data_IF_679897044622
#
_entry.id   IF_679897044622
#
_cell.length_a   1.000
_cell.length_b   1.000
_cell.length_c   1.000
_cell.angle_alpha   90.00
_cell.angle_beta   90.00
_cell.angle_gamma   90.00
#
_symmetry.space_group_name_H-M   'P 1'
#
loop_
_entity.id
_entity.type
_entity.pdbx_description
1 polymer ?
#
# COMPACT_ATOMS: atom_id res chain seq x y z
N UNK A 1 -18.55 13.34 29.70
CA UNK A 1 -18.24 14.11 28.51
C UNK A 1 -16.88 14.25 28.27
N UNK A 2 -16.16 13.95 27.62
CA UNK A 2 -14.65 14.26 27.32
C UNK A 2 -14.17 15.82 27.19
N UNK A 3 -13.70 16.55 27.82
CA UNK A 3 -13.42 17.95 27.97
C UNK A 3 -12.89 17.85 26.44
N UNK A 4 -12.60 17.09 25.14
CA UNK A 4 -11.90 17.70 24.03
C UNK A 4 -13.12 17.60 23.01
N UNK A 5 -14.48 17.11 23.54
CA UNK A 5 -15.81 17.19 22.46
C UNK A 5 -15.74 16.13 21.46
N UNK A 6 -14.99 14.88 21.46
CA UNK A 6 -14.53 13.80 20.98
C UNK A 6 -15.64 12.58 21.31
N UNK A 7 -16.62 11.90 20.78
CA UNK A 7 -17.24 10.79 21.48
C UNK A 7 -16.47 9.76 22.41
N UNK A 8 -17.34 9.19 23.13
CA UNK A 8 -16.05 8.13 23.80
C UNK A 8 -16.62 7.00 22.89
N UNK A 9 -15.52 6.30 22.46
CA UNK A 9 -14.97 5.10 21.59
C UNK A 9 -16.10 4.24 21.83
N UNK A 10 -16.11 3.72 23.60
CA UNK A 10 -17.07 2.73 23.95
C UNK A 10 -18.42 2.72 23.88
N UNK A 11 -19.19 3.78 23.50
CA UNK A 11 -20.24 4.75 23.62
C UNK A 11 -20.91 4.71 22.16
N UNK A 12 -21.70 3.34 21.40
CA UNK A 12 -22.17 3.54 19.94
C UNK A 12 -22.82 4.17 19.96
N UNK A 13 -24.11 4.91 20.71
CA UNK A 13 -24.84 6.20 20.82
C UNK A 13 -24.19 7.30 20.58
N UNK A 14 -22.79 7.69 21.11
CA UNK A 14 -22.15 8.76 20.72
C UNK A 14 -21.72 8.80 19.94
N UNK A 15 -20.71 7.95 18.97
CA UNK A 15 -20.49 8.05 18.05
C UNK A 15 -21.29 7.67 16.80
N UNK A 16 -22.49 7.59 17.13
CA UNK A 16 -23.83 7.66 15.93
C UNK A 16 -23.91 8.86 15.74
N UNK A 17 -24.21 9.59 17.38
CA UNK A 17 -24.51 11.16 17.05
C UNK A 17 -23.25 11.89 16.64
N UNK A 18 -22.24 11.70 16.87
CA UNK A 18 -20.90 12.68 16.51
C UNK A 18 -21.16 12.34 14.95
N UNK A 19 -21.72 10.92 14.01
CA UNK A 19 -21.13 10.94 12.74
C UNK A 19 -22.47 11.65 12.15
N UNK A 20 -23.92 11.29 12.35
CA UNK A 20 -24.92 12.23 12.36
C UNK A 20 -24.88 13.58 12.12
N UNK A 21 -24.42 14.65 13.21
CA UNK A 21 -23.68 15.66 13.20
C UNK A 21 -23.10 16.10 12.35
N UNK A 22 -21.59 14.98 11.75
CA UNK A 22 -20.87 15.31 10.65
C UNK A 22 -21.36 15.65 9.67
N UNK A 23 -22.16 14.32 9.11
CA UNK A 23 -22.68 14.18 7.64
C UNK A 23 -23.53 15.64 7.60
N UNK A 24 -24.09 16.43 8.18
CA UNK A 24 -25.52 17.28 7.85
C UNK A 24 -24.33 18.85 8.53
N UNK A 25 -23.11 18.90 8.89
CA UNK A 25 -22.13 19.41 9.03
C UNK A 25 -21.79 20.45 7.54
N UNK A 26 -22.33 21.94 7.57
CA UNK A 26 -21.71 22.77 6.22
C UNK A 26 -21.01 22.77 6.51
N UNK A 27 -20.19 23.60 7.73
CA UNK A 27 -18.80 24.35 7.82
C UNK A 27 -17.40 23.24 7.50
N UNK A 28 -17.58 21.53 7.53
CA UNK A 28 -17.09 20.50 6.54
C UNK A 28 -16.81 20.54 5.29
N UNK A 29 -17.94 21.39 4.51
CA UNK A 29 -18.43 21.48 2.94
C UNK A 29 -16.91 22.04 2.28
N UNK A 30 -15.73 22.90 2.70
CA UNK A 30 -14.98 23.74 1.97
C UNK A 30 -13.77 22.31 2.60
N UNK A 31 -12.63 22.32 1.43
CA UNK A 31 -11.44 21.67 1.44
C UNK A 31 -10.81 21.30 3.16
N UNK A 32 -10.73 22.68 3.43
CA UNK A 32 -10.28 22.86 4.48
C UNK A 32 -10.71 22.49 5.96
N UNK A 33 -11.88 22.73 5.82
CA UNK A 33 -12.93 22.05 6.83
C UNK A 33 -13.43 20.68 7.15
N UNK A 34 -12.99 20.22 5.57
CA UNK A 34 -12.81 18.08 5.30
C UNK A 34 -11.71 18.11 6.05
N UNK A 35 -10.67 18.34 5.78
CA UNK A 35 -9.28 18.33 5.90
C UNK A 35 -9.10 18.59 7.56
N UNK A 36 -9.39 19.72 8.07
CA UNK A 36 -9.21 19.33 9.39
C UNK A 36 -10.26 18.84 10.53
N UNK A 37 -11.18 17.99 9.75
CA UNK A 37 -12.13 17.41 10.75
C UNK A 37 -11.61 15.66 10.32
N UNK A 38 -11.47 15.67 9.02
CA UNK A 38 -10.24 14.64 8.84
C UNK A 38 -9.54 14.26 10.46
N UNK A 39 -8.62 14.88 11.06
CA UNK A 39 -7.96 14.33 11.46
C UNK A 39 -8.43 13.88 12.82
N UNK A 40 -9.75 14.71 13.41
CA UNK A 40 -10.57 13.78 14.35
C UNK A 40 -11.10 12.83 14.02
N UNK A 41 -11.41 12.89 13.14
CA UNK A 41 -11.96 11.07 12.70
C UNK A 41 -11.08 10.16 12.85
N UNK A 42 -10.30 10.77 11.88
CA UNK A 42 -8.87 9.56 12.50
C UNK A 42 -8.30 8.95 13.63
N UNK A 43 -8.25 10.24 14.39
CA UNK A 43 -7.92 9.69 15.69
C UNK A 43 -9.17 8.89 16.52
N UNK A 44 -10.80 9.33 16.21
CA UNK A 44 -11.67 8.69 16.61
C UNK A 44 -11.86 7.01 16.34
N UNK A 45 -11.51 6.75 14.78
CA UNK A 45 -11.09 5.69 14.33
C UNK A 45 -9.97 4.88 15.05
N UNK A 46 -8.97 5.19 15.22
CA UNK A 46 -8.02 4.38 16.03
C UNK A 46 -8.13 4.42 17.20
N UNK A 47 -9.02 4.83 18.13
CA UNK A 47 -9.34 5.03 19.84
C UNK A 47 -10.38 3.70 19.47
N UNK A 48 -11.07 3.82 18.57
CA UNK A 48 -12.41 2.58 18.66
C UNK A 48 -11.49 1.32 17.65
N UNK A 49 -10.56 1.69 17.31
CA UNK A 49 -9.46 0.17 16.75
C UNK A 49 -8.67 -0.42 18.37
N UNK A 50 -8.80 0.54 19.19
CA UNK A 50 -8.03 -0.24 20.10
C UNK A 50 -8.54 -0.71 21.34
N UNK A 51 -10.12 0.15 21.33
CA UNK A 51 -11.02 -0.61 22.20
C UNK A 51 -11.47 -2.00 21.49
N UNK A 52 -11.90 -2.23 20.45
CA UNK A 52 -11.66 -3.48 19.81
C UNK A 52 -10.92 -4.75 20.12
N UNK A 53 -9.54 -3.83 20.00
CA UNK A 53 -8.58 -5.00 20.43
C UNK A 53 -8.29 -5.13 21.87
N UNK A 54 -8.09 -4.23 22.44
CA UNK A 54 -8.28 -4.33 24.00
C UNK A 54 -9.13 -5.16 24.74
N UNK A 55 -10.90 -4.96 24.25
CA UNK A 55 -11.78 -5.54 24.90
C UNK A 55 -12.23 -7.14 24.66
N UNK A 56 -11.34 -8.24 25.01
CA UNK A 56 -11.51 -9.49 24.67
C UNK A 56 -12.83 -10.24 25.37
N UNK A 57 -13.21 -9.60 26.10
CA UNK A 57 -14.79 -10.22 26.25
C UNK A 57 -15.99 -9.31 25.79
N UNK A 58 -15.63 -8.78 25.13
CA UNK A 58 -17.12 -7.88 24.17
C UNK A 58 -17.93 -9.39 23.84
N UNK A 59 -18.89 -9.01 23.90
CA UNK A 59 -20.16 -9.58 22.86
C UNK A 59 -20.26 -9.97 21.49
N UNK A 60 -20.71 -10.80 20.99
CA UNK A 60 -20.81 -10.52 19.29
C UNK A 60 -21.88 -9.29 19.22
N UNK A 61 -22.98 -9.01 19.53
CA UNK A 61 -23.51 -7.99 19.24
C UNK A 61 -22.47 -6.45 19.40
N UNK A 62 -21.92 -5.97 20.55
CA UNK A 62 -21.00 -5.18 20.85
C UNK A 62 -19.76 -5.23 19.41
N UNK A 63 -19.15 -6.40 19.27
CA UNK A 63 -18.11 -6.59 18.20
C UNK A 63 -18.57 -6.23 16.82
N UNK A 64 -19.87 -6.75 16.54
CA UNK A 64 -21.37 -6.21 15.30
C UNK A 64 -21.06 -4.58 15.03
N UNK A 65 -21.48 -4.00 16.28
CA UNK A 65 -21.71 -2.08 16.44
C UNK A 65 -20.75 -1.56 16.43
N UNK A 66 -19.47 -2.07 17.12
CA UNK A 66 -18.23 -1.33 16.97
C UNK A 66 -17.61 -1.50 15.46
N UNK A 67 -17.85 -2.63 14.72
CA UNK A 67 -17.46 -3.12 13.32
C UNK A 67 -18.48 -2.06 12.47
N UNK A 68 -19.56 -2.17 12.50
CA UNK A 68 -20.19 -1.15 11.64
C UNK A 68 -20.28 0.54 11.26
N UNK A 69 -19.80 0.94 13.07
CA UNK A 69 -19.35 2.58 13.15
C UNK A 69 -18.00 2.49 12.53
N UNK A 70 -17.04 1.83 13.09
CA UNK A 70 -15.79 2.18 12.16
C UNK A 70 -15.94 1.95 11.20
N UNK A 71 -16.69 0.83 10.43
CA UNK A 71 -16.80 0.95 8.64
C UNK A 71 -17.56 2.47 7.99
N UNK A 72 -19.08 3.17 8.91
CA UNK A 72 -19.41 4.13 8.75
C UNK A 72 -18.61 5.34 8.71
N UNK A 73 -17.61 5.55 9.70
CA UNK A 73 -16.87 6.43 10.52
C UNK A 73 -15.54 7.23 8.78
N UNK A 74 -15.11 5.65 8.58
CA UNK A 74 -14.47 5.27 7.24
C UNK A 74 -14.98 5.95 5.85
N UNK A 75 -16.05 5.47 5.73
CA UNK A 75 -16.73 5.91 4.46
C UNK A 75 -17.55 7.53 4.68
N UNK A 76 -17.77 8.28 5.71
CA UNK A 76 -18.26 9.21 5.80
C UNK A 76 -16.98 10.10 5.91
N UNK A 77 -15.62 9.92 6.22
CA UNK A 77 -14.53 10.46 5.87
C UNK A 77 -13.97 10.57 4.66
N UNK A 78 -14.18 9.42 3.44
CA UNK A 78 -13.76 9.63 2.11
C UNK A 78 -15.06 10.29 1.42
N UNK A 79 -16.31 10.37 1.93
CA UNK A 79 -17.15 11.12 0.97
C UNK A 79 -16.92 12.57 1.69
N UNK A 80 -16.77 13.14 2.64
CA UNK A 80 -16.52 13.96 2.65
C UNK A 80 -15.47 14.77 2.26
N UNK A 81 -14.16 13.95 2.00
CA UNK A 81 -13.51 15.01 1.18
C UNK A 81 -13.81 14.86 -0.57
N UNK A 82 -14.39 13.93 -0.92
CA UNK A 82 -15.17 13.75 -2.01
C UNK A 82 -16.21 15.18 -2.21
N UNK A 83 -17.16 15.09 -1.74
CA UNK A 83 -17.52 16.39 -1.56
C UNK A 83 -17.22 17.57 -1.38
N UNK A 84 -15.91 17.59 -0.71
CA UNK A 84 -14.99 19.07 -0.41
C UNK A 84 -14.38 19.52 -1.59
N UNK A 85 -14.09 18.03 -2.50
CA UNK A 85 -13.02 18.29 -3.66
C UNK A 85 -14.40 18.62 -4.67
N UNK A 86 -15.26 18.46 -4.73
CA UNK A 86 -16.53 18.86 -5.58
C UNK A 86 -17.11 19.94 -5.68
N UNK A 87 -17.11 20.63 -4.36
CA UNK A 87 -17.43 22.26 -3.92
C UNK A 87 -16.33 22.91 -4.53
N UNK A 88 -14.84 22.40 -4.69
CA UNK A 88 -13.30 23.08 -5.08
C UNK A 88 -13.36 22.94 -6.66
N UNK A 89 -14.18 22.17 -7.14
CA UNK A 89 -14.55 21.87 -8.79
C UNK A 89 -15.44 22.90 -9.31
N UNK A 90 -15.94 23.80 -8.39
CA UNK A 90 -17.21 24.03 -8.60
C UNK A 90 -16.99 25.59 -9.46
N UNK A 91 -15.61 25.90 -9.29
CA UNK A 91 -15.24 27.27 -9.81
C UNK A 91 -13.63 27.12 -9.89
N UNK A 92 -13.56 26.92 -11.26
CA UNK A 92 -11.76 26.60 -11.49
C UNK A 92 -11.14 27.74 -11.71
N UNK A 93 -11.69 29.32 -12.01
CA UNK A 93 -11.26 30.75 -12.29
C UNK A 93 -10.38 30.54 -11.57
N UNK A 94 -10.43 30.88 -10.14
CA UNK A 94 -9.66 30.72 -9.12
C UNK A 94 -8.21 30.52 -9.11
N UNK A 95 -7.71 29.41 -9.77
CA UNK A 95 -6.61 28.82 -10.02
C UNK A 95 -6.48 28.30 -11.67
N UNK A 96 -7.05 28.85 -12.12
CA UNK A 96 -6.63 28.86 -13.95
C UNK A 96 -5.64 29.91 -13.98
N UNK A 97 -4.51 29.03 -14.45
CA UNK A 97 -3.30 30.12 -15.11
C UNK A 97 -4.14 30.65 -16.69
N UNK A 98 -4.06 31.81 -16.77
CA UNK A 98 -4.57 32.72 -18.18
C UNK A 98 -4.06 32.15 -19.48
N UNK A 99 -2.49 31.81 -19.07
CA UNK A 99 -1.49 31.93 -20.41
C UNK A 99 -2.16 30.54 -20.98
N UNK A 100 -1.59 29.65 -20.24
CA UNK A 100 -1.44 28.34 -20.25
C UNK A 100 -2.82 27.31 -20.62
N UNK A 101 -3.93 27.90 -19.77
CA UNK A 101 -5.26 27.35 -19.27
C UNK A 101 -5.25 26.30 -18.46
N UNK A 102 -4.22 25.88 -18.09
CA UNK A 102 -3.97 24.76 -16.91
C UNK A 102 -4.53 25.16 -15.71
N UNK A 103 -5.60 24.26 -15.24
CA UNK A 103 -6.26 24.41 -13.62
C UNK A 103 -5.02 23.77 -12.86
N UNK A 104 -4.94 24.36 -11.93
CA UNK A 104 -3.59 23.46 -10.83
C UNK A 104 -4.35 24.04 -9.18
N UNK A 105 -4.60 22.95 -8.86
CA UNK A 105 -5.04 23.78 -7.35
C UNK A 105 -4.11 22.71 -6.11
N UNK A 106 -3.73 23.11 -5.18
CA UNK A 106 -3.10 22.10 -3.84
C UNK A 106 -3.28 22.38 -2.62
N UNK A 107 -3.52 21.35 -1.87
CA UNK A 107 -3.71 22.01 -0.24
C UNK A 107 -2.98 20.65 0.68
N UNK A 108 -3.11 20.77 1.96
CA UNK A 108 -2.77 20.01 2.65
C UNK A 108 -2.74 20.22 3.82
N UNK A 109 -3.12 18.76 5.12
CA UNK A 109 -3.16 18.89 6.32
C UNK A 109 -1.71 17.67 6.78
N UNK A 110 -1.63 17.45 8.09
CA UNK A 110 -0.97 16.44 8.86
C UNK A 110 -1.35 14.88 7.96
N UNK A 111 -2.30 14.42 7.92
CA UNK A 111 -3.09 13.51 7.17
C UNK A 111 -3.13 13.57 6.11
N UNK A 112 -3.43 14.64 5.07
CA UNK A 112 -4.36 14.45 3.74
C UNK A 112 -3.74 15.76 3.11
N UNK A 113 -3.21 14.80 1.60
CA UNK A 113 -2.30 15.72 0.62
C UNK A 113 -3.23 15.87 -0.47
N UNK A 114 -3.69 16.88 -1.23
CA UNK A 114 -4.67 16.84 -2.21
C UNK A 114 -4.15 17.76 -3.07
N UNK A 115 -3.72 17.52 -4.28
CA UNK A 115 -3.64 18.34 -5.58
C UNK A 115 -4.89 17.85 -6.67
N UNK A 116 -5.00 18.94 -7.16
CA UNK A 116 -6.08 18.93 -8.58
C UNK A 116 -5.35 19.30 -9.63
N UNK A 117 -5.78 18.99 -10.81
CA UNK A 117 -4.84 19.49 -12.09
C UNK A 117 -5.54 19.19 -13.32
N UNK A 118 -6.23 20.30 -13.88
CA UNK A 118 -6.53 20.22 -15.68
C UNK A 118 -5.91 20.50 -16.96
N UNK A 119 -6.38 19.87 -18.07
CA UNK A 119 -5.52 20.59 -19.37
C UNK A 119 -7.39 21.01 -19.99
N UNK A 120 -7.45 22.65 -19.67
CA UNK A 120 -9.13 23.11 -19.99
C UNK A 120 -8.78 23.27 -21.54
N UNK A 121 -7.63 22.73 -22.08
CA UNK A 121 -7.40 23.36 -23.69
C UNK A 121 -7.45 22.25 -24.60
N UNK A 122 -7.06 21.06 -23.45
CA UNK A 122 -6.77 19.40 -24.06
C UNK A 122 -5.62 19.73 -24.78
N UNK A 123 -4.60 20.55 -25.03
CA UNK A 123 -3.26 20.75 -25.66
C UNK A 123 -2.74 19.49 -25.77
N UNK A 124 -1.66 19.40 -26.26
CA UNK A 124 -1.23 18.07 -26.45
C UNK A 124 0.21 18.43 -25.56
N UNK A 125 0.42 19.10 -25.70
CA UNK A 125 1.92 20.29 -25.13
C UNK A 125 1.86 19.83 -22.88
N UNK A 126 0.61 20.16 -22.85
CA UNK A 126 0.07 19.94 -21.21
C UNK A 126 -0.58 18.35 -21.11
N UNK A 127 0.40 18.04 -20.78
CA UNK A 127 0.39 16.19 -20.88
C UNK A 127 1.07 15.78 -19.58
N UNK A 128 1.70 16.48 -19.00
CA UNK A 128 2.71 16.09 -17.65
C UNK A 128 2.39 17.84 -16.56
N UNK A 129 2.32 16.77 -15.33
CA UNK A 129 2.14 17.81 -14.23
C UNK A 129 3.32 17.16 -13.33
N UNK A 130 3.74 18.21 -12.11
CA UNK A 130 4.44 17.91 -11.40
C UNK A 130 4.13 18.04 -10.18
N UNK A 131 3.60 17.66 -9.04
CA UNK A 131 2.94 18.34 -7.76
C UNK A 131 4.67 17.84 -6.72
N UNK A 132 5.12 19.23 -6.65
CA UNK A 132 6.23 19.13 -5.94
C UNK A 132 6.14 19.32 -4.59
N UNK A 133 5.24 19.75 -3.83
CA UNK A 133 4.81 18.79 -2.21
C UNK A 133 4.39 17.65 -1.84
N UNK A 134 4.04 17.03 -3.08
CA UNK A 134 3.78 15.56 -3.04
C UNK A 134 4.74 14.63 -3.72
N UNK A 135 6.20 15.28 -4.16
CA UNK A 135 6.93 14.68 -4.53
C UNK A 135 6.53 13.47 -5.29
N UNK A 136 5.05 14.05 -6.62
CA UNK A 136 4.48 13.30 -7.49
C UNK A 136 4.65 13.91 -8.62
N UNK A 137 4.94 13.07 -9.70
CA UNK A 137 4.38 13.37 -11.71
C UNK A 137 4.05 12.80 -11.99
N UNK A 138 3.14 13.16 -12.92
CA UNK A 138 2.50 12.31 -13.75
C UNK A 138 2.42 12.77 -15.59
N UNK A 139 2.23 11.57 -16.22
CA UNK A 139 2.06 12.19 -17.87
C UNK A 139 1.11 10.96 -18.14
N UNK A 140 -0.29 12.12 -18.61
CA UNK A 140 -1.10 11.31 -19.52
C UNK A 140 -0.85 10.88 -20.90
N UNK A 141 -1.54 9.36 -21.18
CA UNK A 141 -1.22 9.03 -22.39
C UNK A 141 -2.27 9.51 -23.47
N UNK A 142 -2.30 9.54 -24.31
CA UNK A 142 -3.11 10.67 -25.30
C UNK A 142 -4.61 10.36 -25.56
N UNK A 143 -4.90 9.50 -25.39
CA UNK A 143 -6.43 8.81 -24.91
C UNK A 143 -7.06 9.95 -24.37
N UNK A 144 -6.24 10.48 -22.79
CA UNK A 144 -6.70 11.13 -21.91
C UNK A 144 -6.79 12.56 -22.02
N UNK A 145 -5.77 13.63 -22.94
CA UNK A 145 -5.40 14.79 -23.51
C UNK A 145 -6.92 15.28 -24.16
N UNK A 146 -7.47 14.57 -24.40
CA UNK A 146 -8.95 14.75 -25.71
C UNK A 146 -10.31 14.95 -24.26
N UNK A 147 -10.38 13.72 -23.51
CA UNK A 147 -10.87 13.64 -22.49
C UNK A 147 -11.00 15.23 -21.23
N UNK A 148 -11.92 16.14 -21.36
CA UNK A 148 -12.30 17.15 -20.13
C UNK A 148 -12.41 16.31 -18.88
N UNK A 149 -11.34 16.38 -18.16
CA UNK A 149 -11.60 15.88 -17.00
C UNK A 149 -10.54 16.80 -16.00
N UNK A 150 -10.59 16.60 -14.48
CA UNK A 150 -9.70 16.76 -13.50
C UNK A 150 -8.86 15.62 -12.60
N UNK A 151 -6.97 15.61 -12.88
CA UNK A 151 -6.95 14.79 -12.52
C UNK A 151 -6.82 15.15 -10.93
N UNK A 152 -7.01 14.59 -9.81
CA UNK A 152 -7.15 14.32 -8.53
C UNK A 152 -5.70 13.46 -8.60
N UNK A 153 -4.66 13.89 -7.30
CA UNK A 153 -3.87 12.92 -6.89
C UNK A 153 -3.80 13.50 -5.29
N UNK A 154 -4.46 12.58 -4.05
CA UNK A 154 -4.84 12.34 -3.07
C UNK A 154 -3.61 12.03 -2.20
N UNK A 155 -2.52 11.62 -1.13
CA UNK A 155 -2.00 10.89 -0.28
C UNK A 155 -2.67 11.07 0.91
N UNK A 156 -2.80 9.83 1.53
CA UNK A 156 -3.65 10.20 3.22
C UNK A 156 -2.36 9.06 3.50
N UNK A 157 -2.22 9.43 4.90
CA UNK A 157 -1.37 9.15 5.84
C UNK A 157 -1.81 7.51 6.44
N UNK A 158 -3.04 7.52 6.50
CA UNK A 158 -3.53 6.38 7.36
C UNK A 158 -4.23 5.59 5.98
N UNK A 159 -4.32 4.23 6.18
CA UNK A 159 -4.63 2.85 5.14
C UNK A 159 -6.15 2.46 5.64
N UNK A 160 -7.08 2.69 4.86
CA UNK A 160 -8.82 2.40 5.30
C UNK A 160 -8.37 0.80 4.25
N UNK A 161 -7.76 0.34 3.89
CA UNK A 161 -7.99 -0.52 2.70
C UNK A 161 -7.19 -2.10 2.89
N UNK A 162 -5.87 -1.99 3.79
CA UNK A 162 -5.23 -2.85 3.93
C UNK A 162 -6.28 -3.86 5.01
N UNK A 163 -6.56 -3.77 6.06
CA UNK A 163 -7.55 -4.52 6.95
C UNK A 163 -8.28 -5.10 6.37
N UNK A 164 -8.82 -5.00 5.14
CA UNK A 164 -10.28 -6.03 4.11
C UNK A 164 -9.16 -6.78 3.49
N UNK A 165 -8.20 -7.06 3.71
CA UNK A 165 -7.44 -8.09 2.43
C UNK A 165 -7.61 -9.11 3.25
N UNK A 166 -7.69 -9.93 2.45
CA UNK A 166 -7.66 -11.78 3.10
C UNK A 166 -6.63 -12.14 3.64
N UNK A 167 -5.33 -11.36 3.17
CA UNK A 167 -3.75 -12.00 3.68
C UNK A 167 -3.89 -10.87 4.80
N UNK A 168 -4.31 -9.70 5.10
CA UNK A 168 -4.41 -9.08 6.44
C UNK A 168 -4.17 -9.95 7.74
N UNK A 169 -4.88 -10.19 8.21
CA UNK A 169 -5.08 -11.27 9.49
C UNK A 169 -4.56 -13.08 8.96
N UNK A 170 -3.58 -13.16 10.23
CA UNK A 170 -2.80 -14.62 9.99
C UNK A 170 -4.21 -15.13 10.35
N UNK A 171 -4.30 -16.52 9.91
CA UNK A 171 -5.15 -17.16 9.94
C UNK A 171 -4.71 -17.95 11.29
N UNK A 172 -5.55 -18.48 12.19
CA UNK A 172 -5.73 -19.14 13.42
C UNK A 172 -4.89 -20.40 13.35
N UNK A 173 -3.45 -20.65 14.02
CA UNK A 173 -2.82 -21.84 13.72
C UNK A 173 -3.49 -22.57 15.03
N UNK A 174 -3.56 -23.81 14.21
CA UNK A 174 -4.01 -24.88 15.60
C UNK A 174 -2.60 -25.24 16.42
N UNK A 175 -2.75 -25.59 17.34
CA UNK A 175 -1.86 -25.97 18.18
C UNK A 175 -0.60 -27.34 17.90
N UNK A 176 -1.61 -28.18 17.29
CA UNK A 176 -0.89 -29.32 17.12
C UNK A 176 0.14 -28.96 15.57
N UNK A 177 0.01 -27.61 14.55
CA UNK A 177 0.68 -27.23 13.66
C UNK A 177 2.20 -26.46 14.93
N UNK A 178 2.27 -25.93 15.62
CA UNK A 178 3.11 -25.30 16.11
C UNK A 178 4.37 -26.47 16.45
N UNK A 179 3.80 -27.46 17.11
CA UNK A 179 4.53 -28.49 18.05
C UNK A 179 5.29 -29.02 16.66
N UNK A 180 4.70 -29.30 15.50
CA UNK A 180 5.68 -29.58 14.34
C UNK A 180 6.79 -28.83 13.74
N UNK A 181 6.51 -27.48 13.51
CA UNK A 181 7.69 -26.71 13.42
C UNK A 181 9.37 -26.63 14.32
N UNK A 182 8.82 -26.58 15.63
CA UNK A 182 9.64 -26.79 16.51
C UNK A 182 10.52 -27.84 16.18
N UNK A 183 9.83 -29.22 16.08
CA UNK A 183 10.28 -30.63 15.61
C UNK A 183 10.90 -30.74 14.51
N UNK A 184 10.82 -29.72 13.54
CA UNK A 184 11.17 -29.49 11.95
C UNK A 184 12.67 -28.94 12.57
N UNK A 185 12.68 -27.59 13.35
CA UNK A 185 13.77 -27.10 13.80
C UNK A 185 14.84 -27.85 14.40
N UNK A 186 14.58 -28.25 15.11
CA UNK A 186 15.19 -29.34 15.89
C UNK A 186 15.90 -30.63 14.92
N UNK A 187 15.59 -30.81 14.28
CA UNK A 187 15.95 -31.97 13.09
C UNK A 187 16.90 -31.04 12.09
N UNK A 188 16.62 -29.90 11.33
CA UNK A 188 17.90 -29.19 11.19
C UNK A 188 19.06 -28.87 11.70
N UNK A 189 18.91 -28.82 13.10
CA UNK A 189 19.91 -28.32 13.85
C UNK A 189 20.71 -29.86 14.34
N UNK A 190 20.16 -30.97 13.80
CA UNK A 190 20.93 -32.05 13.64
C UNK A 190 22.16 -32.36 13.32
N UNK A 191 23.39 -32.52 13.33
CA UNK A 191 24.33 -32.65 12.29
C UNK A 191 24.13 -33.60 11.64
N UNK A 192 23.88 -33.87 9.95
CA UNK A 192 23.82 -34.94 9.18
C UNK A 192 24.90 -35.75 9.04
N UNK A 193 24.60 -37.18 9.60
CA UNK A 193 25.97 -38.16 9.33
C UNK A 193 26.05 -38.29 8.04
N UNK A 194 27.09 -38.10 7.46
CA UNK A 194 27.68 -38.78 6.05
C UNK A 194 27.12 -39.84 5.81
N UNK A 195 26.98 -40.68 4.86
CA UNK A 195 26.53 -42.19 3.85
C UNK A 195 27.52 -42.38 3.92
N UNK A 196 27.90 -44.02 4.57
CA UNK A 196 29.23 -44.24 4.24
C UNK A 196 28.98 -44.31 2.55
N UNK A 197 30.12 -45.01 1.78
CA UNK A 197 31.03 -44.52 0.59
C UNK A 197 30.59 -45.94 0.33
N UNK A 198 30.16 -45.63 -1.00
CA UNK A 198 29.74 -47.30 -1.74
C UNK A 198 30.67 -48.62 -2.17
N UNK A 199 30.58 -49.51 -1.76
CA UNK A 199 30.80 -50.82 -2.24
C UNK A 199 30.09 -51.09 -3.33
N UNK A 200 31.59 -51.75 -4.49
CA UNK A 200 31.25 -52.34 -5.88
C UNK A 200 30.30 -53.78 -5.79
N UNK A 201 29.64 -53.40 -6.98
CA UNK A 201 28.70 -54.52 -7.59
C UNK A 201 29.93 -55.65 -8.30
N UNK A 202 28.73 -56.89 -7.83
CA UNK A 202 29.20 -57.84 -8.58
C UNK A 202 28.41 -58.93 -8.50
N UNK A 203 27.76 -58.90 -9.92
CA UNK A 203 26.55 -59.61 -9.87
C UNK A 203 26.54 -61.45 -10.01
N UNK A 204 24.71 -61.79 -9.88
CA UNK A 204 24.27 -62.73 -11.09
C UNK A 204 23.46 -63.86 -10.63
N UNK A 205 21.88 -63.54 -11.12
CA UNK A 205 21.34 -64.37 -11.94
C UNK A 205 20.35 -65.45 -10.93
N UNK A 206 18.83 -65.94 -10.81
CA UNK A 206 18.11 -65.72 -11.73
C UNK A 206 16.63 -66.30 -11.16
N UNK A 207 15.96 -66.16 -12.37
CA UNK A 207 14.28 -66.65 -12.59
C UNK A 207 14.03 -67.74 -11.07
N UNK A 208 12.42 -67.96 -11.22
CA UNK A 208 10.93 -67.73 -11.95
C UNK A 208 9.71 -67.94 -11.07
N UNK A 209 8.89 -67.47 -11.20
CA UNK A 209 7.26 -68.20 -11.11
C UNK A 209 6.40 -68.53 -9.89
N UNK A 210 5.59 -68.42 -9.40
CA UNK A 210 3.93 -68.30 -9.82
C UNK A 210 3.13 -67.78 -8.72
N UNK A 211 1.90 -67.58 -9.15
CA UNK A 211 0.94 -66.98 -8.99
C UNK A 211 -0.11 -67.63 -7.64
N UNK A 212 -0.63 -66.71 -6.76
CA UNK A 212 -2.06 -66.46 -6.98
C UNK A 212 -2.42 -65.48 -6.00
N UNK A 213 -3.46 -64.63 -6.82
CA UNK A 213 -4.31 -63.44 -6.35
C UNK A 213 -4.98 -63.31 -4.85
N UNK A 214 -5.66 -61.82 -4.63
CA UNK A 214 -6.64 -61.76 -4.24
C UNK A 214 -6.63 -59.75 -4.05
N UNK A 215 -7.73 -59.30 -4.70
CA UNK A 215 -8.67 -58.08 -4.69
C UNK A 215 -7.80 -56.60 -4.18
N UNK A 216 -7.89 -56.20 -5.74
CA UNK A 216 -7.61 -54.33 -5.62
C UNK A 216 -8.57 -53.51 -4.65
N UNK A 217 -8.46 -52.33 -4.19
CA UNK A 217 -9.35 -51.07 -4.17
C UNK A 217 -8.59 -50.23 -4.58
N UNK A 218 -8.70 -49.34 -5.13
CA UNK A 218 -8.34 -47.73 -6.17
C UNK A 218 -7.35 -47.69 -5.43
N UNK A 219 -5.96 -47.26 -6.27
CA UNK A 219 -5.29 -46.22 -6.30
C UNK A 219 -5.72 -44.90 -6.00
N UNK A 220 -6.91 -44.27 -5.65
CA UNK A 220 -6.81 -42.52 -4.86
C UNK A 220 -5.19 -42.28 -4.89
N UNK A 221 -4.40 -41.38 -6.19
CA UNK A 221 -3.42 -40.52 -6.27
C UNK A 221 -4.41 -39.58 -5.70
N UNK A 222 -4.51 -39.46 -4.43
CA UNK A 222 -3.96 -38.28 -3.61
C UNK A 222 -2.62 -38.11 -2.84
N UNK A 223 -1.56 -37.49 -3.27
CA UNK A 223 -0.90 -36.69 -3.27
C UNK A 223 -1.25 -35.34 -3.29
N UNK A 224 -2.04 -35.36 -2.50
CA UNK A 224 -2.23 -33.35 -1.76
C UNK A 224 -1.46 -33.30 -0.63
N UNK A 225 -0.31 -32.69 -1.35
CA UNK A 225 0.42 -32.18 -0.20
C UNK A 225 -0.06 -30.94 0.80
N UNK A 226 -0.36 -31.47 1.73
CA UNK A 226 -0.93 -31.24 2.99
C UNK A 226 -0.10 -29.60 3.18
N UNK A 227 -0.18 -28.82 2.27
CA UNK A 227 0.35 -27.30 2.60
C UNK A 227 0.18 -27.09 4.10
N UNK A 228 1.16 -26.46 4.71
CA UNK A 228 1.54 -25.89 5.82
C UNK A 228 -0.07 -24.91 6.92
N UNK A 229 -0.84 -25.05 7.24
CA UNK A 229 -2.14 -24.04 7.70
C UNK A 229 -1.56 -22.65 8.00
N UNK A 230 -0.62 -22.65 7.83
CA UNK A 230 0.57 -21.02 8.29
C UNK A 230 0.39 -20.36 6.77
N UNK A 231 0.55 -21.30 5.50
CA UNK A 231 0.63 -20.74 4.18
C UNK A 231 -0.63 -20.04 3.57
N UNK A 232 -0.64 -18.90 3.13
CA UNK A 232 -1.32 -18.09 2.67
C UNK A 232 -1.52 -18.00 0.93
N UNK A 233 -2.84 -18.90 0.64
CA UNK A 233 -2.65 -18.38 -0.92
C UNK A 233 -2.87 -17.49 -1.46
N UNK A 234 -1.80 -16.98 -2.39
CA UNK A 234 -2.07 -15.56 -2.96
C UNK A 234 -2.75 -15.91 -4.76
N UNK A 235 -3.54 -15.13 -5.05
CA UNK A 235 -3.57 -15.13 -6.80
C UNK A 235 -2.59 -14.51 -7.43
N UNK A 236 -2.26 -14.57 -8.99
CA UNK A 236 -1.32 -14.63 -9.52
C UNK A 236 -1.32 -12.60 -9.42
N UNK A 237 -0.44 -11.71 -8.96
CA UNK A 237 -0.59 -10.61 -8.66
C UNK A 237 -1.07 -10.02 -7.18
N UNK A 238 -1.65 -10.79 -6.53
CA UNK A 238 -2.20 -10.11 -5.14
C UNK A 238 -0.95 -10.47 -4.36
N UNK A 239 -0.67 -9.11 -3.54
CA UNK A 239 -0.11 -9.05 -2.46
C UNK A 239 -0.60 -9.78 -1.08
N UNK A 240 0.82 -10.55 -0.98
CA UNK A 240 0.81 -11.13 0.48
C UNK A 240 1.10 -10.47 1.95
N UNK A 241 -0.43 -9.15 2.67
CA UNK A 241 0.18 -8.86 3.29
C UNK A 241 0.75 -8.79 4.83
N UNK A 242 0.98 -10.73 4.75
CA UNK A 242 1.37 -11.11 6.14
C UNK A 242 3.14 -11.22 5.59
N UNK A 243 3.73 -10.83 4.48
CA UNK A 243 4.58 -10.71 3.71
C UNK A 243 5.60 -8.75 3.67
N UNK A 244 4.38 -8.60 3.31
CA UNK A 244 4.31 -7.47 2.67
C UNK A 244 3.45 -6.02 3.65
N UNK A 245 4.41 -4.96 3.62
CA UNK A 245 3.01 -4.19 4.43
C UNK A 245 3.26 -2.69 3.40
N UNK A 246 1.61 -2.32 2.99
CA UNK A 246 1.80 -0.86 2.61
C UNK A 246 2.05 0.41 3.51
N UNK A 247 3.09 0.80 2.80
CA UNK A 247 4.36 1.99 3.92
C UNK A 247 4.18 3.43 2.73
N UNK A 248 4.56 4.44 3.40
CA UNK A 248 4.86 5.38 2.95
C UNK A 248 3.27 6.36 2.39
N UNK A 249 2.10 6.13 3.26
CA UNK A 249 0.58 6.80 2.53
C UNK A 249 -0.01 5.75 1.63
N UNK A 250 -1.10 6.00 1.50
CA UNK A 250 -2.14 5.60 0.55
C UNK A 250 -2.08 6.86 -0.66
N UNK A 251 -2.03 6.18 -1.76
CA UNK A 251 -2.60 7.32 -3.05
C UNK A 251 -3.52 7.14 -3.89
N UNK A 252 -4.44 7.87 -4.12
CA UNK A 252 -5.74 7.75 -4.47
C UNK A 252 -5.42 8.95 -5.48
N UNK A 253 -5.44 8.30 -7.21
CA UNK A 253 -5.36 8.59 -8.04
C UNK A 253 -6.68 8.45 -9.06
N UNK A 254 -7.73 9.60 -9.37
CA UNK A 254 -8.43 9.43 -9.90
C UNK A 254 -8.82 10.80 -10.98
N UNK A 255 -9.51 10.10 -12.30
CA UNK A 255 -9.77 11.25 -13.30
C UNK A 255 -11.69 11.49 -13.13
N UNK A 256 -11.72 12.89 -12.60
CA UNK A 256 -12.78 13.72 -11.90
C UNK A 256 -13.29 14.65 -13.07
N UNK A 257 -14.76 13.91 -13.40
CA UNK A 257 -15.33 14.85 -14.05
C UNK A 257 -15.42 16.48 -13.78
N UNK A 258 -15.54 17.31 -14.90
CA UNK A 258 -15.62 18.65 -14.25
C UNK A 258 -17.23 19.12 -14.71
N UNK A 259 -17.36 19.63 -13.32
CA UNK A 259 -18.98 20.35 -13.40
C UNK A 259 -19.53 20.96 -13.71
N UNK A 260 -20.35 22.16 -14.06
CA UNK A 260 -20.64 23.51 -15.11
C UNK A 260 -19.89 24.15 -14.02
N UNK A 261 -19.43 25.16 -15.28
CA UNK A 261 -18.44 25.99 -14.50
C UNK A 261 -19.25 27.22 -14.67
N UNK A 262 -19.08 27.88 -13.95
CA UNK A 262 -19.52 29.57 -14.15
C UNK A 262 -19.47 30.63 -15.37
N UNK A 263 -20.67 31.04 -15.57
CA UNK A 263 -20.57 31.76 -17.17
C UNK A 263 -20.66 33.08 -16.17
N UNK A 264 -19.61 33.83 -16.66
CA UNK A 264 -20.02 35.70 -16.50
C UNK A 264 -20.47 36.10 -17.74
N UNK A 265 -21.63 36.89 -17.32
CA UNK A 265 -22.50 37.30 -18.21
C UNK A 265 -22.15 39.17 -17.70
N UNK A 266 -22.65 40.14 -18.25
CA UNK A 266 -21.76 42.07 -18.42
C UNK A 266 -22.26 42.21 -17.20
N UNK A 267 -23.69 41.67 -16.30
CA UNK A 267 -24.11 42.44 -15.46
C UNK A 267 -24.41 41.25 -13.92
N UNK A 268 -23.97 39.33 -14.35
CA UNK A 268 -23.85 38.20 -13.14
C UNK A 268 -23.55 36.91 -13.76
N UNK A 269 -22.93 36.06 -12.82
CA UNK A 269 -22.41 35.12 -13.23
C UNK A 269 -23.51 34.12 -13.02
N UNK A 270 -23.82 33.74 -13.86
CA UNK A 270 -24.87 32.24 -13.91
C UNK A 270 -24.00 30.63 -13.65
N UNK A 271 -24.54 29.78 -13.37
CA UNK A 271 -24.12 28.49 -13.21
C UNK A 271 -25.19 27.88 -13.22
N UNK A 272 -24.81 26.25 -13.84
CA UNK A 272 -26.23 24.92 -13.65
C UNK A 272 -25.75 24.88 -12.53
N UNK A 273 -27.17 24.26 -11.78
CA UNK A 273 -26.88 23.58 -10.34
C UNK A 273 -27.26 22.35 -10.72
N UNK A 274 -26.51 21.02 -10.49
CA UNK A 274 -26.89 19.93 -10.78
C UNK A 274 -27.90 19.14 -9.75
N UNK A 275 -29.06 18.08 -9.79
CA UNK A 275 -29.75 17.87 -8.53
C UNK A 275 -28.51 16.65 -7.98
N UNK A 276 -27.38 16.11 -8.51
CA UNK A 276 -26.44 15.32 -7.43
C UNK A 276 -25.25 15.95 -7.47
N UNK A 277 -24.81 16.77 -5.97
CA UNK A 277 -23.72 17.58 -5.80
C UNK A 277 -22.79 16.76 -5.67
N UNK A 278 -22.10 15.80 -6.24
CA UNK A 278 -20.81 14.74 -5.69
C UNK A 278 -19.94 14.89 -7.46
N UNK A 279 -18.46 14.65 -6.62
CA UNK A 279 -17.26 14.07 -7.91
C UNK A 279 -17.73 12.61 -8.69
N UNK A 280 -18.61 13.34 -10.03
CA UNK A 280 -18.27 12.19 -11.03
C UNK A 280 -16.70 11.53 -11.18
N UNK A 281 -16.71 10.25 -11.66
CA UNK A 281 -15.04 9.80 -11.72
C UNK A 281 -15.56 9.14 -13.72
N UNK A 282 -14.33 9.97 -14.14
CA UNK A 282 -14.21 8.71 -15.40
C UNK A 282 -13.51 7.51 -15.26
N UNK A 283 -14.64 6.92 -16.06
CA UNK A 283 -13.76 5.57 -15.77
C UNK A 283 -12.53 5.31 -16.87
N UNK A 284 -11.55 4.84 -16.71
CA UNK A 284 -10.43 4.75 -17.70
C UNK A 284 -9.43 3.44 -17.22
N UNK A 285 -9.28 2.62 -18.38
CA UNK A 285 -8.44 1.10 -18.30
C UNK A 285 -7.65 1.41 -19.89
N UNK A 286 -6.40 1.40 -19.50
CA UNK A 286 -5.41 1.18 -21.13
C UNK A 286 -5.73 0.36 -21.96
N UNK A 287 -5.81 0.47 -22.91
CA UNK A 287 -5.86 -0.64 -24.39
C UNK A 287 -4.48 -1.32 -24.28
N UNK A 288 -3.94 -2.26 -23.01
CA UNK A 288 -2.43 -2.11 -23.21
C UNK A 288 -2.34 -3.75 -23.96
N UNK A 289 -1.60 -4.15 -24.83
CA UNK A 289 -1.30 -5.34 -25.30
C UNK A 289 0.55 -5.22 -24.93
N UNK A 290 0.78 -6.65 -23.80
CA UNK A 290 2.31 -6.79 -23.28
C UNK A 290 3.06 -7.37 -24.81
N UNK A 291 4.21 -7.14 -24.75
CA UNK A 291 4.68 -7.34 -25.70
C UNK A 291 5.20 -8.38 -25.66
N UNK A 292 5.19 -9.60 -26.57
CA UNK A 292 5.52 -10.99 -26.40
C UNK A 292 7.12 -11.11 -26.28
N UNK A 293 7.02 -11.63 -24.97
CA UNK A 293 8.37 -12.31 -24.68
C UNK A 293 9.73 -12.33 -24.84
N UNK A 294 10.81 -11.81 -24.73
CA UNK A 294 12.31 -11.88 -25.49
C UNK A 294 11.97 -13.63 -26.07
N UNK A 295 12.13 -13.70 -26.93
CA UNK A 295 12.61 -15.40 -27.43
C UNK A 295 13.87 -15.85 -27.11
N UNK A 296 13.89 -16.78 -25.68
CA UNK A 296 14.87 -17.22 -25.27
C UNK A 296 16.07 -17.31 -25.83
N UNK A 297 16.89 -16.40 -24.98
CA UNK A 297 18.43 -16.33 -25.51
C UNK A 297 18.96 -18.14 -25.92
N UNK A 298 19.00 -18.94 -27.22
CA UNK A 298 19.64 -20.10 -27.62
C UNK A 298 19.55 -20.19 -29.41
N UNK A 299 19.22 -18.93 -29.88
CA UNK A 299 19.77 -19.26 -31.50
C UNK A 299 19.93 -17.54 -31.90
N UNK A 300 20.55 -17.02 -32.49
CA UNK A 300 20.77 -16.10 -33.92
C UNK A 300 21.11 -14.50 -33.15
N UNK A 301 21.93 -14.21 -33.73
CA UNK A 301 22.60 -12.91 -33.66
C UNK A 301 20.98 -11.83 -34.53
N UNK A 302 19.86 -11.29 -33.16
CA UNK A 302 19.02 -10.53 -34.22
C UNK A 302 19.46 -9.25 -35.15
N UNK A 303 18.89 -9.32 -36.06
CA UNK A 303 19.16 -8.06 -37.16
C UNK A 303 19.15 -7.02 -36.11
N UNK A 304 19.91 -5.74 -35.75
CA UNK A 304 19.71 -4.59 -35.47
C UNK A 304 18.47 -3.81 -35.34
N UNK A 305 18.14 -3.58 -36.73
CA UNK A 305 16.75 -3.26 -37.26
C UNK A 305 15.66 -3.47 -36.74
N UNK A 306 15.81 -5.00 -36.47
CA UNK A 306 14.75 -6.03 -36.00
C UNK A 306 14.31 -5.62 -34.57
N UNK A 307 15.34 -5.32 -33.79
CA UNK A 307 15.35 -5.07 -32.38
C UNK A 307 14.89 -3.69 -32.26
N UNK A 308 15.34 -2.63 -32.86
CA UNK A 308 14.97 -1.11 -33.21
C UNK A 308 13.54 -0.97 -33.33
N UNK A 309 12.69 -1.72 -34.48
CA UNK A 309 11.26 -1.71 -34.37
C UNK A 309 10.37 -2.68 -33.29
N UNK A 310 11.57 -3.53 -32.21
CA UNK A 310 10.46 -4.28 -31.36
C UNK A 310 10.67 -3.16 -30.32
N UNK A 311 11.65 -2.25 -30.32
CA UNK A 311 11.60 -1.27 -28.98
C UNK A 311 11.00 0.15 -29.06
N UNK A 312 10.89 0.39 -30.60
CA UNK A 312 9.86 1.27 -30.59
C UNK A 312 8.19 0.82 -30.90
N UNK A 313 7.94 -0.47 -31.32
CA UNK A 313 6.53 -0.85 -31.05
C UNK A 313 6.78 -0.90 -29.48
N UNK A 314 6.79 -1.53 -28.53
CA UNK A 314 6.96 -1.51 -27.17
C UNK A 314 6.89 -0.12 -26.30
N UNK A 315 8.03 0.91 -26.91
CA UNK A 315 7.37 2.43 -25.91
C UNK A 315 5.84 2.66 -26.82
N UNK A 316 5.55 2.61 -28.00
CA UNK A 316 4.14 3.10 -28.29
C UNK A 316 3.07 2.22 -27.46
N UNK A 317 3.44 1.44 -27.13
CA UNK A 317 2.11 0.62 -26.40
C UNK A 317 2.32 0.91 -24.83
N UNK A 318 4.12 1.69 -24.50
CA UNK A 318 4.19 2.08 -23.52
C UNK A 318 3.59 3.35 -22.89
N UNK A 319 3.41 4.08 -24.27
CA UNK A 319 2.92 5.04 -24.49
C UNK A 319 1.44 5.61 -24.17
N UNK A 320 0.45 4.97 -24.35
CA UNK A 320 -0.78 4.60 -24.04
C UNK A 320 -0.99 4.42 -22.85
N UNK A 321 -0.24 4.04 -21.68
CA UNK A 321 -0.44 4.08 -20.08
C UNK A 321 0.03 5.02 -19.52
N UNK A 322 -0.64 5.34 -18.44
CA UNK A 322 -0.45 6.67 -17.56
C UNK A 322 0.65 6.59 -16.88
N UNK A 323 1.46 7.55 -16.83
CA UNK A 323 3.01 7.55 -15.99
C UNK A 323 3.06 8.13 -14.88
N UNK A 324 3.18 7.41 -13.95
CA UNK A 324 3.75 7.75 -12.15
C UNK A 324 5.09 8.02 -11.74
N UNK A 325 5.39 9.11 -11.40
CA UNK A 325 6.74 9.20 -11.27
C UNK A 325 6.23 9.79 -9.59
N UNK A 326 6.87 8.83 -8.68
CA UNK A 326 6.94 9.46 -7.03
C UNK A 326 8.04 9.56 -6.50
N UNK A 327 8.81 10.35 -5.68
CA UNK A 327 9.77 10.56 -4.49
C UNK A 327 9.20 9.52 -3.52
N UNK A 328 10.20 8.85 -3.14
CA UNK A 328 9.67 8.24 -2.40
C UNK A 328 9.36 9.35 -0.59
N UNK A 329 8.45 9.49 0.26
CA UNK A 329 8.42 10.04 1.38
C UNK A 329 9.62 9.58 2.33
N UNK A 330 10.31 10.53 2.80
CA UNK A 330 10.64 10.74 3.84
C UNK A 330 10.77 10.33 5.20
N UNK A 331 9.32 10.03 5.61
CA UNK A 331 8.26 9.68 6.67
C UNK A 331 9.03 7.85 6.78
N UNK A 332 9.70 7.48 5.51
CA UNK A 332 9.82 6.25 5.65
C UNK A 332 11.02 5.43 5.32
N UNK A 333 11.41 4.25 5.76
CA UNK A 333 12.71 3.63 5.72
C UNK A 333 12.23 2.71 4.80
N UNK A 334 13.33 3.23 3.57
CA UNK A 334 13.11 2.11 1.95
C UNK A 334 14.76 1.31 2.25
N UNK A 335 14.09 -0.32 2.56
CA UNK A 335 15.62 -0.68 2.40
C UNK A 335 15.85 -1.78 1.26
N UNK A 336 14.62 -1.97 0.70
CA UNK A 336 14.58 -2.40 -1.06
C UNK A 336 13.60 -1.24 -1.43
N UNK A 337 13.74 -1.28 -3.02
CA UNK A 337 13.02 -0.72 -3.73
C UNK A 337 11.73 -1.04 -3.77
N UNK A 338 10.72 -0.54 -3.43
CA UNK A 338 8.95 -0.74 -2.98
C UNK A 338 8.53 -1.12 -3.98
N UNK A 339 7.43 -2.02 -4.34
CA UNK A 339 6.90 -2.73 -4.95
C UNK A 339 5.53 -1.85 -5.18
N UNK A 340 5.06 -1.09 -6.04
CA UNK A 340 3.68 -0.65 -6.59
C UNK A 340 2.51 -1.19 -6.39
N UNK A 341 1.91 -0.89 -5.74
CA UNK A 341 0.41 -1.73 -5.82
C UNK A 341 -1.02 -1.30 -6.00
N UNK A 342 -2.01 -1.25 -6.05
CA UNK A 342 -3.71 -0.77 -6.83
C UNK A 342 -4.61 -1.55 -5.96
N UNK A 343 -5.48 -1.24 -5.31
CA UNK A 343 -6.65 -1.95 -4.61
C UNK A 343 -7.19 -2.41 -5.39
N UNK A 344 -7.93 -3.55 -5.06
CA UNK A 344 -8.89 -3.93 -5.76
C UNK A 344 -9.83 -4.50 -5.11
N UNK A 345 -11.03 -3.68 -5.38
CA UNK A 345 -12.56 -3.53 -4.12
C UNK A 345 -12.98 -5.23 -4.75
N UNK A 346 -13.00 -5.68 -5.92
CA UNK A 346 -13.82 -6.74 -6.35
C UNK A 346 -12.89 -7.85 -5.28
N UNK A 347 -12.10 -8.02 -5.52
CA UNK A 347 -11.15 -8.94 -4.47
C UNK A 347 -11.08 -8.69 -3.14
N UNK A 348 -11.11 -7.77 -2.81
CA UNK A 348 -10.58 -7.28 -1.47
C UNK A 348 -8.79 -7.40 -1.41
N UNK A 349 -8.24 -6.93 -2.71
CA UNK A 349 -6.88 -7.57 -2.62
C UNK A 349 -6.03 -6.28 -3.03
N UNK A 350 -5.19 -5.99 -2.61
CA UNK A 350 -4.06 -5.05 -3.25
C UNK A 350 -3.08 -6.14 -4.65
N UNK A 351 -3.19 -5.60 -5.41
CA UNK A 351 -2.50 -6.21 -6.89
C UNK A 351 -1.39 -5.02 -7.51
N UNK A 352 -0.29 -5.94 -7.72
CA UNK A 352 0.87 -5.83 -8.42
C UNK A 352 0.14 -5.95 -10.24
N UNK A 353 -0.61 -6.20 -10.46
CA UNK A 353 -1.41 -6.64 -12.50
C UNK A 353 -0.85 -5.59 -12.95
N UNK A 354 -1.50 -4.58 -12.55
CA UNK A 354 -1.85 -3.50 -13.03
C UNK A 354 -0.53 -2.32 -13.88
N UNK A 355 0.73 -2.46 -13.24
CA UNK A 355 1.86 -1.77 -13.23
C UNK A 355 2.77 -2.15 -14.57
N UNK A 356 3.83 -1.27 -14.76
CA UNK A 356 4.04 -1.72 -16.57
C UNK A 356 5.52 -0.84 -15.77
N UNK A 357 6.63 -1.36 -16.93
CA UNK A 357 7.93 -0.29 -16.99
C UNK A 357 8.44 0.49 -15.69
N UNK A 358 8.53 -0.94 -14.76
CA UNK A 358 8.92 -0.14 -13.11
C UNK A 358 10.30 0.37 -13.27
N UNK A 359 10.49 1.65 -13.07
CA UNK A 359 12.27 1.97 -12.79
C UNK A 359 12.36 2.49 -11.67
N UNK A 360 13.36 2.14 -10.83
CA UNK A 360 13.34 3.14 -9.40
C UNK A 360 14.93 3.32 -9.40
N UNK A 361 15.39 4.55 -9.27
CA UNK A 361 16.70 5.30 -9.13
C UNK A 361 16.83 5.10 -7.50
N UNK A 362 17.97 4.30 -7.29
CA UNK A 362 18.38 4.64 -5.37
C UNK A 362 18.85 5.54 -4.62
N UNK A 363 19.94 6.46 -6.00
CA UNK A 363 19.97 7.48 -5.38
C UNK A 363 19.17 8.86 -5.19
N UNK A 364 18.38 8.88 -5.92
CA UNK A 364 17.15 9.83 -5.86
C UNK A 364 15.63 9.68 -4.93
N UNK A 365 15.63 7.98 -5.05
CA UNK A 365 15.08 7.54 -3.77
C UNK A 365 13.40 8.06 -4.77
N UNK A 366 14.18 7.45 -6.47
CA UNK A 366 12.80 7.99 -7.42
C UNK A 366 12.09 6.57 -7.73
N UNK A 367 10.96 6.40 -7.64
CA UNK A 367 10.27 5.42 -8.65
C UNK A 367 9.14 5.71 -9.71
N UNK A 368 9.64 5.38 -10.78
CA UNK A 368 8.51 5.95 -12.25
C UNK A 368 7.70 4.33 -12.84
N UNK A 369 7.44 4.52 -12.79
CA UNK A 369 5.94 3.23 -12.99
C UNK A 369 4.54 3.59 -14.10
N UNK A 370 4.14 2.71 -14.95
CA UNK A 370 2.96 3.07 -16.16
C UNK A 370 1.98 2.20 -15.31
N UNK A 371 0.79 2.62 -15.39
CA UNK A 371 -0.33 2.12 -14.93
C UNK A 371 -1.41 2.03 -16.03
N UNK A 372 -2.02 0.88 -16.08
CA UNK A 372 -3.02 0.27 -17.38
C UNK A 372 -4.23 1.04 -15.96
N UNK A 373 -4.96 0.92 -14.85
CA UNK A 373 -5.57 1.78 -14.10
C UNK A 373 -5.51 2.32 -13.10
N UNK A 374 -6.20 3.19 -12.97
CA UNK A 374 -6.38 4.56 -11.97
C UNK A 374 -7.24 4.17 -10.87
N UNK A 375 -7.01 4.93 -9.20
CA UNK A 375 -7.31 4.45 -8.38
C UNK A 375 -6.52 4.42 -6.57
N UNK A 376 -6.96 4.09 -6.14
CA UNK A 376 -6.18 3.70 -4.94
C UNK A 376 -5.05 2.77 -4.82
N UNK A 377 -4.00 3.78 -4.89
CA UNK A 377 -1.98 2.34 -5.10
C UNK A 377 -1.62 2.75 -3.79
N UNK A 378 -0.91 2.00 -3.43
CA UNK A 378 0.47 2.11 -2.21
C UNK A 378 1.76 1.81 -2.60
N UNK A 379 2.33 1.68 -1.85
CA UNK A 379 4.26 1.27 -1.91
C UNK A 379 4.47 0.30 -0.93
N UNK A 380 4.24 -0.86 -1.22
CA UNK A 380 4.51 -2.27 -0.51
C UNK A 380 5.90 -2.49 -0.01
N UNK A 381 5.72 -2.61 0.90
CA UNK A 381 7.46 -3.00 1.36
C UNK A 381 7.83 -4.83 2.04
N UNK A 382 8.68 -5.41 1.84
CA UNK A 382 8.82 -6.42 2.13
C UNK A 382 8.81 -6.08 4.15
N UNK A 383 8.29 -6.86 5.06
CA UNK A 383 8.01 -6.49 6.59
C UNK A 383 9.84 -7.32 7.13
N UNK A 384 9.90 -8.17 6.52
CA UNK A 384 11.32 -8.90 6.83
C UNK A 384 12.27 -8.54 6.23
N UNK A 385 12.87 -7.49 5.79
CA UNK A 385 14.18 -7.71 4.57
C UNK A 385 15.11 -7.47 5.78
N UNK A 386 15.27 -6.61 7.29
CA UNK A 386 16.35 -7.15 7.87
C UNK A 386 16.70 -7.84 8.73
N UNK A 387 15.30 -9.13 8.40
CA UNK A 387 15.01 -11.05 9.29
C UNK A 387 15.55 -11.66 8.57
N UNK A 388 16.23 -12.67 9.31
CA UNK A 388 17.05 -12.62 10.48
C UNK A 388 17.63 -11.83 11.04
N UNK A 389 18.18 -11.30 12.06
CA UNK A 389 19.28 -10.48 12.54
C UNK A 389 20.81 -11.04 12.18
N UNK A 390 21.95 -10.39 11.56
CA UNK A 390 22.95 -11.29 11.03
C UNK A 390 24.05 -11.67 12.31
N UNK A 391 23.80 -10.42 13.15
CA UNK A 391 24.44 -10.87 14.74
C UNK A 391 23.94 -9.15 15.56
N UNK A 392 24.49 -9.91 16.94
CA UNK A 392 24.20 -8.32 18.29
C UNK A 392 25.39 -8.26 18.87
N UNK A 393 25.64 -7.08 19.14
CA UNK A 393 26.77 -7.15 20.48
C UNK A 393 25.93 -5.95 21.90
N UNK A 394 26.42 -6.06 22.66
CA UNK A 394 26.31 -5.98 23.94
C UNK A 394 26.91 -5.39 24.84
N UNK A 395 27.39 -4.13 24.88
CA UNK A 395 28.48 -3.34 25.59
C UNK A 395 27.94 -2.52 27.26
N UNK A 396 28.61 -2.63 28.14
CA UNK A 396 28.38 -1.62 29.26
C UNK A 396 29.18 -0.29 28.76
N UNK A 397 28.27 0.59 29.36
CA UNK A 397 28.75 2.15 29.63
C UNK A 397 28.94 2.77 30.60
N UNK A 398 30.05 2.86 30.78
CA UNK A 398 30.81 2.88 32.40
C UNK A 398 29.99 3.65 33.36
N UNK A 399 28.87 2.89 34.41
CA UNK A 399 28.29 3.35 35.67
C UNK A 399 26.48 4.06 34.88
N UNK A 400 26.62 3.96 33.92
CA UNK A 400 25.42 4.50 33.09
C UNK A 400 24.05 3.65 32.23
N UNK A 401 25.03 2.36 31.72
CA UNK A 401 24.21 1.32 31.13
C UNK A 401 24.54 0.58 30.03
N UNK A 402 23.93 0.06 28.93
CA UNK A 402 24.34 -0.33 28.37
C UNK A 402 24.16 0.02 26.27
N UNK A 403 24.99 -0.04 25.89
CA UNK A 403 25.19 -0.32 24.83
C UNK A 403 24.22 -1.43 23.87
N UNK A 404 23.06 -1.73 23.72
CA UNK A 404 23.34 -2.60 22.17
C UNK A 404 23.12 -2.58 20.67
N UNK A 405 24.44 -3.39 19.96
CA UNK A 405 24.18 -2.83 18.85
C UNK A 405 23.48 -4.41 18.13
N UNK A 406 22.35 -4.00 17.07
CA UNK A 406 21.94 -4.70 16.22
C UNK A 406 22.31 -4.74 15.00
N UNK A 407 23.32 -5.63 14.15
CA UNK A 407 23.17 -5.70 13.00
C UNK A 407 22.21 -5.92 11.65
N UNK A 408 21.88 -6.19 10.92
CA UNK A 408 20.61 -6.75 10.07
C UNK A 408 21.68 -6.47 8.77
N UNK A 409 20.49 -7.02 7.34
CA UNK A 409 21.03 -7.36 6.34
C UNK A 409 21.66 -5.88 5.45
N UNK A 410 20.51 -5.03 6.19
CA UNK A 410 21.01 -3.49 5.01
C UNK A 410 21.06 -2.56 6.42
N UNK A 411 20.79 -2.58 7.85
CA UNK A 411 20.81 -1.51 9.10
C UNK A 411 22.01 -1.95 9.98
N UNK A 412 22.22 -1.39 10.77
CA UNK A 412 22.96 -1.13 11.61
C UNK A 412 22.10 -0.27 12.58
N UNK A 413 21.52 -1.08 13.69
CA UNK A 413 20.82 -0.24 14.53
C UNK A 413 21.70 -0.30 15.90
N UNK A 414 21.90 0.79 16.53
CA UNK A 414 22.78 1.09 18.02
C UNK A 414 21.25 1.41 18.81
N UNK A 415 21.40 0.93 20.48
CA UNK A 415 20.45 1.34 21.17
C UNK A 415 21.38 1.73 22.53
N UNK A 416 21.23 2.49 23.16
CA UNK A 416 21.49 3.02 24.62
C UNK A 416 20.07 2.36 25.48
N UNK A 417 20.83 1.57 26.36
CA UNK A 417 19.85 1.52 27.51
C UNK A 417 20.29 1.75 28.94
N UNK A 418 19.32 2.39 29.61
CA UNK A 418 19.47 2.62 30.87
C UNK A 418 18.11 2.37 31.82
N UNK A 419 18.00 2.14 32.87
CA UNK A 419 17.06 1.77 34.35
C UNK A 419 16.36 2.42 33.55
N UNK A 420 14.96 1.70 33.11
CA UNK A 420 13.63 1.93 32.66
C UNK A 420 13.50 2.99 31.61
N UNK A 421 14.87 2.91 30.71
CA UNK A 421 14.94 3.84 29.45
C UNK A 421 15.38 2.71 28.33
N UNK A 422 15.04 3.08 27.36
CA UNK A 422 15.79 2.63 25.62
C UNK A 422 15.47 4.08 25.06
N UNK A 423 16.93 4.36 24.31
CA UNK A 423 17.36 5.35 23.25
C UNK A 423 17.89 4.68 22.01
N UNK A 424 17.36 5.68 20.60
CA UNK A 424 18.35 4.82 19.51
C UNK A 424 18.93 5.90 19.44
N UNK A 425 20.43 5.53 19.85
CA UNK A 425 21.89 6.43 19.91
C UNK A 425 22.33 6.58 18.20
N UNK A 426 21.90 5.43 17.12
CA UNK A 426 22.18 5.49 15.84
C UNK A 426 21.69 4.35 15.11
N UNK A 427 21.05 4.85 14.09
CA UNK A 427 21.14 3.84 12.50
C UNK A 427 21.81 4.07 11.01
N UNK A 428 22.34 3.03 11.35
CA UNK A 428 23.37 3.21 9.46
C UNK A 428 22.23 2.24 8.56
N UNK A 429 22.87 3.01 7.35
CA UNK A 429 22.67 2.81 6.18
C UNK A 429 21.08 2.58 5.47
N UNK A 430 20.21 3.24 6.60
CA UNK A 430 19.19 3.33 6.39
C UNK A 430 18.59 4.67 6.21
N UNK A 431 17.31 5.47 5.27
CA UNK A 431 17.06 6.73 5.35
C UNK A 431 17.16 7.29 6.43
N UNK A 432 18.02 8.33 6.35
CA UNK A 432 18.82 9.03 7.85
C UNK A 432 17.74 9.97 8.43
N UNK A 433 16.59 10.27 7.99
CA UNK A 433 15.88 11.65 8.03
C UNK A 433 14.24 10.75 9.17
N UNK A 434 13.96 9.53 8.31
CA UNK A 434 12.30 8.77 8.56
C UNK A 434 12.38 9.19 10.57
N UNK A 435 13.43 9.00 11.13
CA UNK A 435 13.28 8.54 12.52
C UNK A 435 14.14 9.36 13.07
N UNK A 436 14.67 10.76 12.81
CA UNK A 436 15.73 11.94 12.79
C UNK A 436 14.92 12.31 14.32
N UNK A 437 14.05 12.18 14.28
CA UNK A 437 12.90 12.76 16.04
C UNK A 437 13.11 11.93 16.52
N UNK A 438 13.86 10.86 16.74
CA UNK A 438 14.15 9.96 17.89
C UNK A 438 15.14 9.90 18.47
N UNK A 439 16.49 10.08 17.30
CA UNK A 439 17.52 9.82 18.01
C UNK A 439 18.18 10.53 18.89
N UNK A 440 18.43 9.84 19.86
CA UNK A 440 18.64 10.86 21.26
C UNK A 440 17.83 11.15 22.38
N UNK A 441 16.15 10.35 21.57
CA UNK A 441 15.17 10.49 22.85
C UNK A 441 15.43 9.21 23.83
N UNK A 442 15.12 9.72 24.90
CA UNK A 442 14.79 8.37 25.76
C UNK A 442 13.51 8.17 26.42
N UNK A 443 13.13 6.88 25.68
CA UNK A 443 11.70 6.12 25.40
C UNK A 443 11.18 5.37 26.71
N UNK A 444 10.51 5.12 27.74
CA UNK A 444 10.21 4.05 28.56
C UNK A 444 9.63 2.79 27.65
N UNK A 445 10.25 1.73 27.49
CA UNK A 445 8.93 0.78 27.56
C UNK A 445 7.80 0.44 27.83
N UNK A 446 6.64 0.43 26.50
CA UNK A 446 5.47 0.28 27.01
C UNK A 446 5.10 -1.50 27.81
N UNK A 447 4.87 -1.48 29.14
CA UNK A 447 4.79 -2.26 29.95
C UNK A 447 3.64 -3.26 28.91
N UNK A 448 4.29 -4.21 28.01
CA UNK A 448 3.18 -5.20 27.86
C UNK A 448 3.17 -6.43 28.95
N UNK A 449 1.63 -6.77 28.93
CA UNK A 449 1.78 -7.95 30.02
C UNK A 449 1.18 -9.15 29.25
#
# INVERSE_FOLDING_TARGET
MRCDGLPDPTSVPEMNRYLSLWRGDPDSASLQGALAKTDQVIHVISELEQVMEETRDATEKQRRDWREIWLELQEAQKEKLDEATYHQLLDLRPYLDHETMVYSFYTTSPLVSLALWSNTTRSPKNNSHQVNELGFTFTLPEELIEVECVVRVMRTEYDHYSKFANTYTPPTVPETAVTLLEMEEEREDTPREEPPPPESKTTKTTNSEEKEKMAKPPVISAKKKNKPAHFTETSPGELNLRRYRVQGGVYTIDLLQVPPQPRVLADCTITQVEEVCRVGRVEWVAQYNPPAAPEVAGQRRRDPEAVEQEMRQLERELQKLFLITIKLPDSAFWFEPPQMVLWDDSKRCWSNEFFHDVKYNEDQCVMQVRTTRLGVMGLAMNRFANLPFQSWDLKPIDGVGVSLTLIAAVVVAEFTITEGQVCVSNLQDGARTALSHLYGKNMKPKHTY
#
